data_IF_711907070658
#
_entry.id   IF_711907070658
#
_cell.length_a   1.000
_cell.length_b   1.000
_cell.length_c   1.000
_cell.angle_alpha   90.00
_cell.angle_beta   90.00
_cell.angle_gamma   90.00
#
_symmetry.space_group_name_H-M   'P 1'
#
loop_
_entity.id
_entity.type
_entity.pdbx_description
1 polymer ?
#
# COMPACT_ATOMS: atom_id res chain seq x y z
N UNK A 1 2.57 -6.53 -2.37
CA UNK A 1 2.39 -7.71 -3.39
C UNK A 1 1.51 -7.03 -5.07
N UNK A 2 1.77 -7.30 -5.89
CA UNK A 2 0.94 -6.62 -7.44
C UNK A 2 0.22 -7.97 -8.15
N UNK A 3 -1.17 -7.27 -8.40
CA UNK A 3 -1.67 -8.20 -9.37
C UNK A 3 -0.84 -9.16 -10.17
N UNK A 4 0.31 -8.88 -10.83
CA UNK A 4 1.53 -9.39 -12.14
C UNK A 4 1.66 -10.15 -11.28
N UNK A 5 2.02 -10.56 -9.96
CA UNK A 5 2.81 -11.26 -9.20
C UNK A 5 2.16 -12.60 -8.84
N UNK A 6 0.50 -12.20 -9.02
CA UNK A 6 -0.52 -13.34 -8.58
C UNK A 6 -0.82 -14.02 -9.80
N UNK A 7 -1.17 -12.90 -11.25
CA UNK A 7 -1.41 -13.56 -12.23
C UNK A 7 -0.54 -15.29 -12.48
N UNK A 8 -0.95 -16.25 -13.03
CA UNK A 8 -0.62 -17.36 -13.37
C UNK A 8 -0.91 -17.32 -14.86
N UNK A 9 -1.98 -17.62 -15.08
CA UNK A 9 -2.23 -17.40 -16.83
C UNK A 9 -3.72 -16.93 -16.69
N UNK A 10 -3.55 -16.34 -18.40
CA UNK A 10 -4.41 -15.41 -18.60
C UNK A 10 -5.15 -16.30 -20.02
N UNK A 11 -6.58 -16.38 -20.12
CA UNK A 11 -7.27 -16.44 -21.50
C UNK A 11 -7.85 -14.91 -21.83
N UNK A 12 -7.04 -14.75 -23.15
CA UNK A 12 -7.84 -13.67 -23.52
C UNK A 12 -7.94 -13.75 -25.22
N UNK A 13 -9.67 -13.52 -25.16
CA UNK A 13 -10.03 -13.15 -26.78
C UNK A 13 -9.68 -11.80 -27.37
N UNK A 14 -8.75 -12.29 -28.50
CA UNK A 14 -8.53 -10.86 -29.56
C UNK A 14 -9.25 -11.41 -30.90
N UNK A 15 -9.04 -9.91 -31.42
CA UNK A 15 -9.64 -10.20 -32.84
C UNK A 15 -8.65 -10.98 -33.81
N UNK A 16 -7.77 -11.67 -33.42
CA UNK A 16 -6.66 -12.55 -34.18
C UNK A 16 -7.06 -13.96 -33.76
N UNK A 17 -7.45 -13.93 -32.63
CA UNK A 17 -8.41 -15.17 -32.29
C UNK A 17 -8.18 -15.08 -30.63
N UNK A 18 -7.97 -16.39 -29.97
CA UNK A 18 -7.67 -16.54 -28.95
C UNK A 18 -6.81 -16.83 -28.76
N UNK A 19 -6.03 -16.30 -27.22
CA UNK A 19 -4.46 -16.30 -26.48
C UNK A 19 -4.49 -16.78 -25.42
N UNK A 20 -4.07 -18.22 -25.09
CA UNK A 20 -4.04 -19.13 -23.99
C UNK A 20 -2.49 -19.11 -23.91
N UNK A 21 -2.37 -18.78 -22.27
CA UNK A 21 -1.17 -19.11 -21.86
C UNK A 21 -1.07 -20.17 -21.04
N UNK A 22 0.05 -21.01 -20.72
CA UNK A 22 0.38 -22.42 -20.20
C UNK A 22 0.02 -22.05 -18.65
N UNK A 23 -0.42 -23.04 -17.77
CA UNK A 23 -0.94 -22.71 -16.44
C UNK A 23 0.54 -23.26 -15.81
N UNK A 24 1.85 -22.64 -15.67
CA UNK A 24 3.37 -23.38 -15.32
C UNK A 24 3.65 -22.30 -13.65
N UNK A 25 4.59 -22.87 -13.12
CA UNK A 25 4.61 -22.30 -11.91
C UNK A 25 5.57 -21.38 -11.91
N UNK A 26 6.58 -20.97 -12.85
CA UNK A 26 7.30 -20.45 -13.78
C UNK A 26 8.03 -21.04 -15.22
N UNK A 27 8.61 -19.95 -15.93
CA UNK A 27 8.65 -20.30 -17.47
C UNK A 27 10.06 -19.43 -18.11
N UNK A 28 11.11 -20.07 -18.05
CA UNK A 28 12.30 -19.54 -18.74
C UNK A 28 12.35 -19.53 -20.37
N UNK A 29 10.82 -19.46 -21.30
CA UNK A 29 10.63 -19.64 -22.57
C UNK A 29 10.43 -18.53 -23.08
N UNK A 30 11.19 -17.17 -22.66
CA UNK A 30 11.19 -16.30 -23.26
C UNK A 30 10.32 -15.12 -22.70
N UNK A 31 9.95 -14.23 -23.17
CA UNK A 31 9.16 -12.94 -22.55
C UNK A 31 7.45 -13.61 -22.20
N UNK A 32 7.36 -13.69 -21.03
CA UNK A 32 5.77 -13.95 -20.48
C UNK A 32 4.81 -13.21 -21.45
N UNK A 33 3.96 -14.01 -21.84
CA UNK A 33 2.65 -13.80 -22.60
C UNK A 33 1.67 -12.71 -21.83
N UNK A 34 1.75 -13.30 -20.42
CA UNK A 34 0.29 -12.65 -19.61
C UNK A 34 0.92 -11.61 -19.79
N UNK A 35 2.45 -11.32 -19.46
CA UNK A 35 2.78 -9.57 -19.26
C UNK A 35 2.76 -8.55 -20.26
N UNK A 36 2.47 -9.28 -21.67
CA UNK A 36 2.01 -8.64 -22.61
C UNK A 36 0.75 -8.05 -22.14
N UNK A 37 -0.38 -8.85 -21.74
CA UNK A 37 -2.07 -8.19 -21.81
C UNK A 37 -1.92 -7.46 -20.34
N UNK A 38 -1.10 -7.71 -19.75
CA UNK A 38 -1.69 -7.19 -18.43
C UNK A 38 -0.80 -5.60 -18.66
N UNK A 39 -2.25 -4.76 -18.18
CA UNK A 39 -1.43 -3.25 -18.40
C UNK A 39 -1.58 -2.89 -19.85
N UNK A 40 -3.12 -3.92 -20.58
CA UNK A 40 -3.26 -3.77 -21.91
C UNK A 40 -4.25 -2.21 -21.95
N UNK A 41 -4.99 -2.01 -21.16
CA UNK A 41 -6.37 -1.23 -20.72
C UNK A 41 -7.29 -1.79 -22.15
N UNK A 42 -7.59 -2.85 -22.28
CA UNK A 42 -8.15 -3.35 -22.64
C UNK A 42 -7.98 -3.14 -24.54
N UNK A 43 -6.89 -2.77 -24.74
CA UNK A 43 -6.37 -2.38 -26.16
C UNK A 43 -6.06 -3.72 -27.18
N UNK A 44 -5.60 -4.69 -26.67
CA UNK A 44 -4.88 -5.58 -26.57
C UNK A 44 -6.09 -7.30 -26.73
N UNK A 45 -7.21 -7.04 -26.26
CA UNK A 45 -8.25 -7.91 -26.25
C UNK A 45 -9.03 -7.97 -25.10
N UNK A 46 -9.91 -9.02 -24.81
CA UNK A 46 -10.97 -9.24 -23.68
C UNK A 46 -10.31 -10.60 -23.13
N UNK A 47 -9.54 -9.72 -22.03
CA UNK A 47 -9.57 -11.14 -20.49
C UNK A 47 -10.91 -11.70 -20.18
N UNK A 48 -10.89 -12.90 -20.38
CA UNK A 48 -12.54 -13.88 -20.42
C UNK A 48 -11.86 -14.67 -19.11
N UNK A 49 -10.98 -15.51 -18.91
CA UNK A 49 -10.34 -15.71 -17.56
C UNK A 49 -8.96 -15.96 -17.34
N UNK A 50 -8.75 -15.82 -15.93
CA UNK A 50 -7.37 -15.89 -15.27
C UNK A 50 -6.77 -16.70 -13.79
N UNK A 51 -6.30 -17.58 -14.08
CA UNK A 51 -5.76 -18.08 -12.98
C UNK A 51 -4.52 -17.30 -12.32
N UNK A 52 -5.09 -17.64 -11.20
CA UNK A 52 -4.43 -16.56 -9.73
C UNK A 52 -3.84 -17.39 -8.71
N UNK A 53 -2.58 -17.18 -8.61
CA UNK A 53 -1.78 -17.32 -7.48
C UNK A 53 -2.81 -17.44 -5.60
N UNK A 54 -3.30 -18.18 -5.52
CA UNK A 54 -4.43 -18.02 -3.74
C UNK A 54 -3.28 -17.98 -2.45
N UNK A 55 -3.34 -17.27 -1.35
CA UNK A 55 -2.80 -16.88 -0.44
C UNK A 55 -4.03 -17.61 0.46
N UNK A 56 -2.96 -18.51 1.45
CA UNK A 56 -4.30 -18.39 2.77
C UNK A 56 -4.69 -17.31 3.75
N UNK A 57 -5.86 -17.52 4.50
CA UNK A 57 -6.34 -16.17 4.82
C UNK A 57 -5.54 -16.21 6.39
N UNK A 58 -5.19 -14.60 6.34
CA UNK A 58 -4.61 -14.33 7.42
C UNK A 58 -5.19 -14.59 8.79
N UNK A 59 -5.09 -15.46 10.06
CA UNK A 59 -5.68 -15.73 10.95
C UNK A 59 -4.68 -14.61 12.39
N UNK A 60 -3.24 -14.39 12.03
CA UNK A 60 -2.48 -13.53 12.86
C UNK A 60 -2.21 -12.28 12.48
N UNK A 61 -2.77 -11.21 12.90
CA UNK A 61 -2.54 -9.70 12.52
C UNK A 61 -2.36 -8.93 14.11
N UNK A 62 -1.68 -7.88 13.76
CA UNK A 62 -0.69 -6.95 14.18
C UNK A 62 -0.75 -5.54 13.78
N UNK A 63 -0.93 -4.78 14.14
CA UNK A 63 -0.74 -3.20 13.99
C UNK A 63 -0.28 -2.37 15.02
N UNK A 64 0.72 -0.96 14.42
CA UNK A 64 0.49 0.09 15.14
C UNK A 64 0.53 0.95 14.58
N UNK A 65 0.61 2.37 15.15
CA UNK A 65 0.93 3.79 14.49
C UNK A 65 2.18 4.46 15.11
N UNK A 66 3.37 4.90 14.27
CA UNK A 66 4.00 6.05 14.81
C UNK A 66 3.83 7.48 14.17
N UNK A 67 4.30 8.49 15.26
CA UNK A 67 3.92 9.59 15.11
C UNK A 67 5.89 10.12 14.90
N UNK A 68 5.83 11.10 13.42
CA UNK A 68 7.02 11.29 13.85
C UNK A 68 6.73 13.58 13.70
N UNK A 69 7.59 14.20 14.38
CA UNK A 69 7.21 15.45 14.47
C UNK A 69 8.39 16.01 12.75
N UNK A 70 8.93 15.36 12.75
CA UNK A 70 9.44 16.07 11.22
C UNK A 70 8.95 14.66 9.97
N UNK A 71 8.49 14.96 8.95
CA UNK A 71 7.97 14.37 7.72
C UNK A 71 9.46 13.74 7.23
N UNK A 72 10.84 14.28 6.80
CA UNK A 72 11.86 13.70 6.23
C UNK A 72 12.27 12.29 7.05
N UNK A 73 11.92 12.86 8.34
CA UNK A 73 12.33 11.31 9.21
C UNK A 73 12.03 10.43 9.50
N UNK A 74 10.45 10.41 9.09
CA UNK A 74 9.33 9.18 8.85
C UNK A 74 9.85 8.54 7.46
N UNK A 75 10.04 9.46 6.16
CA UNK A 75 10.71 9.11 5.09
C UNK A 75 11.60 8.40 5.19
N UNK A 76 12.63 8.51 5.87
CA UNK A 76 13.72 7.56 6.17
C UNK A 76 13.36 6.43 7.38
N UNK A 77 12.72 6.08 8.14
CA UNK A 77 12.18 5.13 8.77
C UNK A 77 11.74 4.62 8.01
N UNK A 78 10.08 4.63 6.59
CA UNK A 78 9.91 4.04 5.92
C UNK A 78 11.12 3.35 4.50
N UNK A 79 12.12 4.32 4.54
CA UNK A 79 12.80 3.83 3.70
C UNK A 79 13.69 2.53 4.24
N UNK A 80 14.28 2.62 5.77
CA UNK A 80 14.72 1.64 6.44
C UNK A 80 13.65 0.43 6.51
N UNK A 81 12.40 0.65 6.59
CA UNK A 81 11.18 -0.88 6.92
C UNK A 81 11.32 -1.36 4.88
N UNK A 82 11.65 -0.42 4.37
CA UNK A 82 11.66 -0.69 2.94
C UNK A 82 12.42 -2.01 2.61
N UNK A 83 13.52 -1.47 3.34
CA UNK A 83 14.88 -2.03 3.50
C UNK A 83 15.17 -3.48 3.81
N UNK A 84 14.45 -3.45 5.30
CA UNK A 84 14.82 -4.61 6.46
C UNK A 84 14.45 -5.99 6.07
N UNK A 85 13.50 -6.34 4.56
CA UNK A 85 13.14 -7.71 4.45
C UNK A 85 12.02 -8.24 5.10
N UNK A 86 11.30 -7.34 6.05
CA UNK A 86 10.97 -7.81 7.14
C UNK A 86 9.14 -7.87 6.57
N UNK A 87 9.23 -7.07 5.23
CA UNK A 87 8.23 -7.07 4.72
C UNK A 87 6.68 -7.14 4.91
N UNK A 88 6.53 -5.68 6.06
CA UNK A 88 4.83 -5.79 6.65
C UNK A 88 3.92 -5.55 5.76
N UNK A 89 2.57 -6.32 5.30
CA UNK A 89 1.65 -6.19 5.26
C UNK A 89 0.99 -4.71 5.07
N UNK A 90 1.14 -3.16 5.52
CA UNK A 90 0.73 -2.04 5.74
C UNK A 90 2.06 -1.87 5.66
N UNK A 91 2.67 -0.50 5.60
CA UNK A 91 3.52 0.28 5.52
C UNK A 91 2.99 1.80 4.87
N UNK A 92 2.32 2.85 5.22
CA UNK A 92 1.40 3.87 5.06
C UNK A 92 2.02 5.23 5.99
N UNK A 93 2.88 6.06 5.29
CA UNK A 93 2.94 7.03 5.40
C UNK A 93 2.28 8.51 5.72
N UNK A 94 1.33 8.57 6.31
CA UNK A 94 0.42 9.82 5.76
C UNK A 94 1.34 11.26 6.45
N UNK A 95 1.54 12.31 5.31
CA UNK A 95 2.08 13.82 5.79
C UNK A 95 0.80 14.14 7.16
N UNK A 96 1.71 15.59 7.28
CA UNK A 96 0.32 16.35 8.24
C UNK A 96 -0.94 16.64 7.74
N UNK A 97 -0.88 16.69 6.32
CA UNK A 97 -2.23 17.32 5.61
C UNK A 97 -3.07 16.38 5.72
N UNK A 98 -2.54 15.05 5.28
CA UNK A 98 -3.58 13.98 5.46
C UNK A 98 -3.94 13.08 6.29
N UNK A 99 -3.06 13.35 7.52
CA UNK A 99 -3.28 12.55 8.71
C UNK A 99 -4.12 13.64 9.59
N UNK A 100 -4.31 14.99 9.09
CA UNK A 100 -5.71 15.91 9.62
C UNK A 100 -6.59 15.54 8.67
N UNK A 101 -6.77 15.62 7.81
CA UNK A 101 -7.82 15.50 6.95
C UNK A 101 -8.63 14.23 7.29
N UNK A 102 -7.82 13.12 7.40
CA UNK A 102 -8.36 11.44 7.60
C UNK A 102 -8.76 11.31 9.29
N UNK A 103 -8.50 12.41 10.02
CA UNK A 103 -8.92 12.46 11.26
C UNK A 103 -8.09 11.92 12.48
N UNK A 104 -7.02 11.40 11.68
CA UNK A 104 -5.97 10.01 12.34
C UNK A 104 -4.49 11.07 13.78
N UNK A 105 -4.18 12.34 13.37
CA UNK A 105 -3.42 12.87 14.13
C UNK A 105 -4.21 14.65 13.37
N UNK A 106 -4.11 15.47 14.32
CA UNK A 106 -4.58 17.05 13.88
C UNK A 106 -3.54 18.22 14.57
N UNK A 107 -2.12 17.53 15.04
CA UNK A 107 -0.80 18.58 15.93
C UNK A 107 -0.35 18.49 14.96
N UNK A 108 -0.17 18.54 13.86
CA UNK A 108 1.11 18.96 12.50
C UNK A 108 2.08 17.40 12.25
N UNK A 109 1.56 16.88 13.22
CA UNK A 109 2.63 15.18 13.16
C UNK A 109 2.14 14.18 12.02
N UNK A 110 3.40 13.75 11.53
CA UNK A 110 3.10 12.48 10.61
C UNK A 110 2.93 11.70 11.46
N UNK A 111 2.31 10.50 10.44
CA UNK A 111 1.70 8.80 10.98
C UNK A 111 1.98 8.07 9.85
N UNK A 112 2.61 7.27 10.89
CA UNK A 112 3.45 5.74 10.22
C UNK A 112 2.21 4.61 10.49
N UNK A 113 1.36 4.24 9.55
CA UNK A 113 0.72 3.12 9.77
C UNK A 113 1.26 1.69 9.25
N UNK A 114 2.02 0.60 10.54
CA UNK A 114 2.16 -0.62 10.00
C UNK A 114 1.37 -1.53 10.74
N UNK A 115 1.10 -2.46 9.58
CA UNK A 115 0.59 -3.76 9.42
C UNK A 115 1.49 -5.27 9.51
N UNK A 116 1.45 -6.20 10.30
CA UNK A 116 1.61 -7.40 10.10
C UNK A 116 0.40 -8.64 10.09
N UNK A 117 0.58 -9.13 9.20
CA UNK A 117 -0.15 -10.50 9.08
C UNK A 117 0.51 -11.47 8.43
N UNK A 118 -0.44 -12.94 9.23
CA UNK A 118 -0.08 -14.27 9.27
C UNK A 118 -1.06 -15.21 8.91
N UNK A 119 -0.85 -16.31 7.74
CA UNK A 119 -1.92 -17.45 8.45
C UNK A 119 -1.11 -18.32 8.87
N UNK A 120 0.09 -18.20 9.37
CA UNK A 120 0.46 -19.89 9.86
C UNK A 120 1.19 -19.53 11.83
N UNK A 121 1.77 -18.22 12.09
CA UNK A 121 2.59 -17.66 13.05
C UNK A 121 2.10 -16.67 13.68
N UNK A 122 2.25 -16.13 15.22
CA UNK A 122 2.26 -15.03 15.21
C UNK A 122 2.91 -14.10 14.94
N UNK A 123 2.82 -12.98 14.98
CA UNK A 123 3.57 -11.41 14.56
C UNK A 123 3.89 -10.02 15.17
N UNK A 124 3.02 -10.36 16.80
CA UNK A 124 3.83 -9.34 17.23
C UNK A 124 5.21 -9.07 17.33
N UNK A 125 6.44 -10.07 17.09
CA UNK A 125 7.80 -9.86 17.41
C UNK A 125 8.12 -9.28 15.99
N UNK A 126 7.05 -9.70 15.09
CA UNK A 126 7.90 -8.61 13.92
C UNK A 126 7.59 -7.43 13.65
N UNK A 127 5.87 -7.26 14.34
CA UNK A 127 5.41 -6.03 14.08
C UNK A 127 6.32 -5.15 15.63
N UNK A 128 6.91 -5.86 16.59
CA UNK A 128 7.64 -4.74 17.75
C UNK A 128 9.18 -4.55 17.09
N UNK A 129 9.80 -5.36 15.70
CA UNK A 129 10.81 -5.10 15.40
C UNK A 129 10.66 -4.08 14.07
N UNK A 130 9.48 -4.00 13.48
CA UNK A 130 8.97 -2.54 12.95
C UNK A 130 9.00 -1.36 13.54
N UNK A 131 8.83 -1.77 14.67
CA UNK A 131 8.77 -0.45 15.52
C UNK A 131 9.77 0.19 16.14
N UNK A 132 10.79 -0.76 17.00
CA UNK A 132 12.01 -0.78 16.40
C UNK A 132 12.96 0.26 15.33
N UNK A 133 12.77 -0.09 14.75
CA UNK A 133 13.36 0.65 13.17
C UNK A 133 12.52 1.84 13.19
N UNK A 134 11.35 2.03 13.44
CA UNK A 134 10.87 3.45 13.20
C UNK A 134 11.17 4.23 14.49
N UNK A 135 11.41 3.61 15.62
CA UNK A 135 12.06 3.95 16.55
C UNK A 135 13.14 4.98 16.29
N UNK A 136 14.52 4.34 16.00
CA UNK A 136 15.94 4.41 15.60
C UNK A 136 15.82 5.83 14.50
N UNK A 137 14.82 5.85 13.96
CA UNK A 137 14.38 7.04 12.87
C UNK A 137 13.76 8.06 13.97
N UNK A 138 13.51 8.59 14.98
CA UNK A 138 13.11 9.11 16.10
C UNK A 138 11.50 9.20 16.22
N UNK A 139 10.88 8.06 15.50
CA UNK A 139 9.25 7.75 15.93
C UNK A 139 8.56 7.13 16.92
N UNK A 140 7.31 8.30 17.52
CA UNK A 140 7.62 7.35 18.74
C UNK A 140 5.98 6.57 18.80
N UNK A 141 6.05 5.28 19.12
CA UNK A 141 4.66 4.80 18.85
C UNK A 141 3.47 5.22 19.39
N UNK A 142 2.65 5.36 19.33
CA UNK A 142 1.07 5.87 19.81
C UNK A 142 0.49 4.60 20.61
N UNK A 143 0.14 4.75 21.57
CA UNK A 143 -0.57 3.97 22.61
C UNK A 143 -2.43 3.47 21.53
N UNK A 144 -2.03 2.08 21.93
CA UNK A 144 -3.53 0.78 21.21
C UNK A 144 -3.26 -0.54 22.01
N UNK A 145 -3.63 -1.16 22.45
CA UNK A 145 -3.23 -3.11 22.61
C UNK A 145 -3.05 -2.67 21.33
N UNK A 146 -2.21 -3.73 20.83
CA UNK A 146 -2.44 -4.65 19.92
C UNK A 146 -4.19 -4.86 19.36
N UNK A 147 -4.74 -5.16 18.29
CA UNK A 147 -6.09 -5.62 17.96
C UNK A 147 -7.35 -4.50 18.58
N UNK A 148 -6.51 -2.91 19.12
CA UNK A 148 -8.01 -2.70 19.29
C UNK A 148 -8.42 -1.91 18.45
N UNK A 149 -10.04 -1.98 17.81
CA UNK A 149 -10.39 -0.91 16.51
C UNK A 149 -10.55 0.54 16.76
N UNK A 150 -10.14 1.11 18.22
CA UNK A 150 -10.33 2.14 18.22
C UNK A 150 -8.34 2.99 17.80
N UNK A 151 -7.59 2.16 17.84
CA UNK A 151 -6.17 2.31 17.20
C UNK A 151 -6.45 3.39 15.55
N UNK A 152 -5.31 4.59 15.64
CA UNK A 152 -4.98 5.12 14.50
C UNK A 152 -4.98 4.58 13.06
N UNK A 153 -5.14 2.90 13.11
CA UNK A 153 -4.95 2.42 12.06
C UNK A 153 -6.08 2.23 11.65
N UNK A 154 -7.55 1.61 12.76
CA UNK A 154 -8.94 1.56 12.25
C UNK A 154 -9.51 2.75 11.73
N UNK A 155 -9.23 4.56 12.62
CA UNK A 155 -9.17 5.37 11.77
C UNK A 155 -8.88 5.79 10.44
N UNK A 156 -7.98 5.37 10.16
CA UNK A 156 -7.00 5.39 8.86
C UNK A 156 -8.51 5.13 7.73
N UNK A 157 -7.71 3.22 8.27
CA UNK A 157 -8.78 2.55 7.11
C UNK A 157 -10.02 2.89 7.24
N UNK A 158 -10.65 3.53 8.05
CA UNK A 158 -12.57 4.10 7.83
C UNK A 158 -12.20 5.17 7.03
N UNK A 159 -11.42 5.96 7.55
CA UNK A 159 -10.99 7.10 6.54
C UNK A 159 -10.96 6.96 5.22
N UNK A 160 -10.35 6.22 4.50
CA UNK A 160 -9.54 5.37 3.33
C UNK A 160 -10.71 5.23 2.71
N UNK A 161 -11.97 4.43 3.19
CA UNK A 161 -13.14 3.90 3.01
C UNK A 161 -14.19 4.95 2.60
N UNK A 162 -14.35 5.72 3.50
CA UNK A 162 -15.42 6.96 3.22
C UNK A 162 -14.67 8.25 1.94
N UNK A 163 -13.40 8.62 1.96
CA UNK A 163 -12.99 9.16 0.91
C UNK A 163 -13.57 9.55 -0.08
N UNK A 164 -14.20 8.26 -1.21
CA UNK A 164 -15.12 8.60 -2.41
C UNK A 164 -16.38 9.85 -2.02
N UNK A 165 -16.77 9.26 -1.24
CA UNK A 165 -18.54 10.06 -0.41
C UNK A 165 -17.94 11.66 -0.02
N UNK A 166 -16.57 11.60 0.42
CA UNK A 166 -15.98 12.83 1.27
C UNK A 166 -15.99 14.03 -0.48
N UNK A 167 -15.18 12.95 -1.50
CA UNK A 167 -14.93 13.65 -2.78
C UNK A 167 -16.50 14.22 -3.53
N UNK A 168 -17.50 13.52 -2.95
CA UNK A 168 -19.00 14.07 -3.79
C UNK A 168 -19.54 14.79 -2.67
N UNK A 169 -19.88 15.56 -1.77
CA UNK A 169 -19.59 16.27 -0.94
C UNK A 169 -19.01 17.42 -0.63
N UNK A 170 -17.54 17.43 -1.40
CA UNK A 170 -16.75 18.88 -1.65
C UNK A 170 -17.00 19.36 -3.17
N UNK A 171 -17.69 18.33 -3.71
CA UNK A 171 -18.07 18.63 -5.18
C UNK A 171 -19.45 19.60 -5.46
N UNK A 172 -20.27 19.29 -3.70
CA UNK A 172 -21.32 19.60 -3.63
C UNK A 172 -21.35 21.33 -3.66
N UNK A 173 -20.03 21.19 -2.44
CA UNK A 173 -19.61 22.71 -2.33
C UNK A 173 -18.85 23.49 -3.59
N UNK A 174 -18.70 23.12 -4.40
CA UNK A 174 -18.17 23.81 -5.92
C UNK A 174 -16.26 23.40 -5.85
N UNK A 175 -16.55 22.69 -4.96
CA UNK A 175 -14.82 21.79 -4.34
C UNK A 175 -14.82 20.44 -5.62
N UNK A 176 -13.64 20.78 -6.16
CA UNK A 176 -13.00 20.36 -7.24
C UNK A 176 -11.41 19.31 -6.74
N UNK A 177 -11.40 17.91 -6.38
CA UNK A 177 -10.66 17.44 -5.73
C UNK A 177 -10.20 16.10 -6.50
N UNK A 178 -8.95 15.60 -6.31
CA UNK A 178 -8.72 14.53 -7.38
C UNK A 178 -7.10 14.35 -6.66
N UNK A 179 -6.95 12.95 -6.81
CA UNK A 179 -5.96 12.19 -6.11
C UNK A 179 -5.06 11.88 -7.82
N UNK A 180 -3.73 11.85 -7.74
CA UNK A 180 -3.24 11.13 -8.71
C UNK A 180 -2.10 10.43 -7.49
N UNK A 181 -1.42 9.32 -8.35
CA UNK A 181 0.04 8.77 -7.63
C UNK A 181 0.81 8.41 -8.89
N UNK A 182 2.55 8.66 -8.12
CA UNK A 182 3.60 8.25 -9.01
C UNK A 182 4.53 7.27 -7.78
N UNK A 183 5.79 6.84 -8.82
CA UNK A 183 7.12 6.70 -8.09
C UNK A 183 8.12 7.05 -8.10
N UNK A 184 8.54 7.27 -7.29
CA UNK A 184 10.29 7.68 -7.47
C UNK A 184 11.63 7.05 -6.74
N UNK A 185 12.48 6.99 -6.88
CA UNK A 185 13.84 6.50 -6.21
C UNK A 185 13.97 7.58 -4.83
N UNK A 186 14.71 6.51 -4.29
CA UNK A 186 14.78 7.30 -2.44
C UNK A 186 15.19 8.95 -2.93
N UNK A 187 16.41 8.99 -3.51
CA UNK A 187 17.40 9.71 -3.56
C UNK A 187 16.71 11.13 -4.49
N UNK A 188 15.64 10.83 -5.54
CA UNK A 188 14.63 11.75 -6.24
C UNK A 188 13.49 12.20 -5.12
N UNK A 189 13.15 11.73 -3.87
CA UNK A 189 11.66 11.75 -2.96
C UNK A 189 11.90 13.03 -2.82
N UNK A 190 13.06 13.77 -2.40
CA UNK A 190 12.79 14.83 -1.65
C UNK A 190 12.80 16.12 -2.46
N UNK A 191 13.07 15.94 -3.91
CA UNK A 191 12.91 17.54 -5.11
C UNK A 191 11.57 17.06 -5.78
N UNK A 192 11.02 15.34 -5.75
CA UNK A 192 9.33 15.11 -5.84
C UNK A 192 8.55 16.19 -5.41
N UNK A 193 9.11 15.56 -3.51
CA UNK A 193 7.58 16.07 -2.90
C UNK A 193 7.74 17.60 -2.40
N UNK A 194 9.13 18.41 -2.62
CA UNK A 194 8.67 20.04 -2.78
C UNK A 194 8.29 20.49 -3.75
N UNK A 195 8.44 19.99 -4.96
CA UNK A 195 7.78 20.26 -6.58
C UNK A 195 6.15 20.06 -6.44
N UNK A 196 5.73 18.77 -6.35
CA UNK A 196 4.40 18.71 -5.92
C UNK A 196 3.63 19.30 -5.15
N UNK A 197 4.11 19.75 -3.59
CA UNK A 197 3.46 21.14 -2.56
C UNK A 197 3.60 22.31 -3.23
N UNK A 198 4.38 22.85 -4.06
CA UNK A 198 3.98 24.57 -4.70
C UNK A 198 3.33 24.48 -5.40
#
# INVERSE_FOLDING_TARGET
>A
TRIDDLTAALRVVTPAGVSESLRLPGSGAGPSPDRLFLGSEGTLGIITEAWMRLQDRPVHKASASVVFDRFPAAVDAVRAIAQSGLHPANCRLLDPGEAALSGVAGDGRSVLVLGVESAHHPVDDRLAELVALARDHGGAPVGGSPGSDGSAVGTWRSAFLRMPYVRDGLARMSVISETFETACTWDRFPELYEAVRR
#
